data_IF_508071380342
#
_entry.id   IF_508071380342
#
_cell.length_a   1.000
_cell.length_b   1.000
_cell.length_c   1.000
_cell.angle_alpha   90.00
_cell.angle_beta   90.00
_cell.angle_gamma   90.00
#
_symmetry.space_group_name_H-M   'P 1'
#
loop_
_entity.id
_entity.type
_entity.pdbx_description
1 polymer ?
#
# COMPACT_ATOMS: atom_id res chain seq x y z
N UNK A 1 -9.18 -6.80 -8.28
CA UNK A 1 -7.93 -6.38 -9.34
C UNK A 1 -7.01 -5.50 -8.17
N UNK A 2 -5.89 -5.92 -7.63
CA UNK A 2 -5.43 -5.17 -6.86
C UNK A 2 -4.15 -4.57 -7.72
N UNK A 3 -4.10 -3.51 -7.66
CA UNK A 3 -2.82 -2.59 -8.72
C UNK A 3 -2.02 -1.77 -7.67
N UNK A 4 -1.04 -2.29 -7.55
CA UNK A 4 0.40 -1.73 -6.32
C UNK A 4 1.04 -1.11 -7.64
N UNK A 5 1.19 0.19 -7.66
CA UNK A 5 1.30 0.80 -8.29
C UNK A 5 2.71 1.50 -7.36
N UNK A 6 4.00 0.95 -7.67
CA UNK A 6 4.90 1.15 -7.05
C UNK A 6 6.12 2.24 -7.83
N UNK A 7 5.69 3.45 -7.57
CA UNK A 7 6.57 4.65 -7.98
C UNK A 7 8.00 5.02 -7.37
N UNK A 8 9.48 3.97 -7.76
CA UNK A 8 10.34 4.03 -7.23
C UNK A 8 11.03 5.32 -7.98
N UNK A 9 11.13 5.98 -6.91
CA UNK A 9 12.22 7.16 -7.26
C UNK A 9 13.72 6.86 -6.49
N UNK A 10 14.63 6.68 -7.15
CA UNK A 10 16.07 7.17 -6.65
C UNK A 10 16.46 8.36 -5.58
N UNK A 11 16.84 7.71 -4.50
CA UNK A 11 17.50 9.30 -3.96
C UNK A 11 19.43 9.37 -4.61
N UNK A 12 19.18 10.43 -5.97
CA UNK A 12 20.63 10.47 -6.54
C UNK A 12 21.88 11.06 -5.39
N UNK A 13 22.17 10.62 -4.21
CA UNK A 13 22.54 11.38 -3.29
C UNK A 13 23.80 10.05 -2.92
N UNK A 14 24.61 10.28 -3.73
CA UNK A 14 26.32 9.53 -3.30
C UNK A 14 25.93 7.98 -3.48
N UNK A 15 25.92 7.87 -4.76
CA UNK A 15 27.12 6.44 -5.51
C UNK A 15 28.54 6.98 -4.68
N UNK A 16 29.08 6.74 -3.80
CA UNK A 16 30.59 6.64 -4.02
C UNK A 16 31.33 5.29 -2.43
N UNK A 17 30.99 5.91 -1.42
CA UNK A 17 31.24 5.20 -0.19
C UNK A 17 30.16 4.28 0.53
N UNK A 18 29.66 3.56 0.28
CA UNK A 18 28.76 2.79 0.92
C UNK A 18 28.76 1.11 0.48
N UNK A 19 29.61 0.75 -0.31
CA UNK A 19 29.49 -0.38 -0.78
C UNK A 19 29.35 -1.73 -0.17
N UNK A 20 29.90 -1.77 1.33
CA UNK A 20 30.29 -2.21 2.25
C UNK A 20 29.13 -2.70 3.40
N UNK A 21 27.65 -1.71 3.20
CA UNK A 21 26.73 -1.99 4.21
C UNK A 21 25.80 -1.64 2.75
N UNK A 22 25.17 -3.38 2.34
CA UNK A 22 23.95 -3.00 1.78
C UNK A 22 22.78 -3.14 2.16
N UNK A 23 22.84 -1.76 3.15
CA UNK A 23 21.33 -1.58 3.77
C UNK A 23 20.53 -0.35 2.56
N UNK A 24 19.80 -0.59 2.20
CA UNK A 24 19.04 0.72 1.96
C UNK A 24 17.86 1.02 2.60
N UNK A 25 18.17 2.25 3.33
CA UNK A 25 17.08 2.72 4.27
C UNK A 25 15.65 3.82 3.62
N UNK A 26 14.35 3.94 3.37
CA UNK A 26 13.69 4.91 2.41
C UNK A 26 12.29 5.07 3.04
N UNK A 27 12.16 6.24 3.33
CA UNK A 27 10.77 6.68 3.52
C UNK A 27 9.79 6.72 2.34
N UNK A 28 8.67 5.75 2.38
CA UNK A 28 8.11 4.96 1.59
C UNK A 28 6.18 5.19 1.77
N UNK A 29 5.60 5.67 0.96
CA UNK A 29 3.98 6.00 1.15
C UNK A 29 3.48 4.95 0.14
N UNK A 30 2.91 3.94 1.15
CA UNK A 30 1.86 3.05 0.20
C UNK A 30 0.38 3.32 0.32
N UNK A 31 0.08 3.53 -1.15
CA UNK A 31 -1.71 3.39 -1.22
C UNK A 31 -2.23 1.91 -1.64
N UNK A 32 -3.17 1.32 -0.88
CA UNK A 32 -3.33 0.14 -1.16
C UNK A 32 -5.32 0.15 -1.24
N UNK A 33 -5.30 -0.07 -2.71
CA UNK A 33 -6.72 0.03 -2.80
C UNK A 33 -7.75 -1.37 -3.40
N UNK A 34 -8.57 -1.82 -3.24
CA UNK A 34 -9.03 -3.45 -3.07
C UNK A 34 -10.38 -3.12 -3.02
N UNK A 35 -11.37 -4.32 -3.48
CA UNK A 35 -12.52 -4.80 -3.72
C UNK A 35 -13.46 -5.44 -2.75
N UNK A 36 -13.56 -5.15 -1.51
CA UNK A 36 -14.60 -6.51 -1.05
C UNK A 36 -15.75 -6.55 -1.36
N UNK A 37 -16.17 -8.51 -1.68
CA UNK A 37 -17.27 -8.70 -1.75
C UNK A 37 -18.30 -7.84 -0.77
N UNK A 38 -18.14 -8.06 0.26
CA UNK A 38 -18.67 -8.18 1.53
C UNK A 38 -19.33 -6.74 1.86
N UNK A 39 -18.38 -5.53 1.34
CA UNK A 39 -18.74 -4.05 1.42
C UNK A 39 -19.33 -4.06 0.57
N UNK A 40 -20.37 -3.62 -0.17
CA UNK A 40 -21.37 -3.78 -1.03
C UNK A 40 -22.52 -3.49 -0.38
N UNK A 41 -23.14 -2.54 -1.01
CA UNK A 41 -24.63 -1.14 -0.42
C UNK A 41 -25.24 -0.98 -1.59
N UNK A 42 -26.82 -1.10 -1.50
CA UNK A 42 -27.53 -0.01 -2.74
C UNK A 42 -27.39 1.27 -1.86
N UNK A 43 -27.33 2.12 -2.42
CA UNK A 43 -27.14 3.82 -1.89
C UNK A 43 -28.29 4.48 -1.48
N UNK A 44 -29.75 3.99 -2.42
CA UNK A 44 -30.62 4.19 -1.73
C UNK A 44 -31.42 3.97 -0.69
N UNK A 45 -30.66 2.38 -0.31
CA UNK A 45 -31.02 1.95 1.13
C UNK A 45 -30.39 2.76 2.49
N UNK A 46 -29.87 3.79 2.15
CA UNK A 46 -28.43 4.11 3.36
C UNK A 46 -28.74 6.05 3.20
N UNK A 47 -29.94 6.44 2.19
CA UNK A 47 -29.73 7.83 2.17
C UNK A 47 -28.77 8.78 1.27
N UNK A 48 -28.45 7.86 0.88
CA UNK A 48 -27.24 8.62 -0.33
C UNK A 48 -26.25 8.26 -0.24
N UNK A 49 -25.42 7.49 0.94
CA UNK A 49 -24.20 7.29 1.65
C UNK A 49 -23.27 6.06 0.02
N UNK A 50 -22.42 7.45 -0.18
CA UNK A 50 -21.26 6.79 -1.17
C UNK A 50 -19.83 6.67 -0.78
N UNK A 51 -19.46 6.92 0.31
CA UNK A 51 -18.14 6.83 1.20
C UNK A 51 -18.54 6.51 2.71
N UNK A 52 -17.24 5.94 3.03
CA UNK A 52 -17.30 5.64 4.49
C UNK A 52 -15.52 5.45 5.07
N UNK A 53 -15.67 5.87 5.85
CA UNK A 53 -14.32 5.74 7.17
C UNK A 53 -14.92 4.80 7.95
N UNK A 54 -14.17 3.52 7.98
CA UNK A 54 -13.90 3.01 9.10
C UNK A 54 -12.77 2.37 9.51
N UNK A 55 -12.52 2.80 10.62
CA UNK A 55 -10.87 2.12 11.40
C UNK A 55 -10.81 0.77 10.72
N UNK A 56 -9.06 0.72 10.43
CA UNK A 56 -8.55 -0.79 9.58
C UNK A 56 -8.87 -1.87 10.29
N UNK A 57 -9.12 -1.57 11.83
CA UNK A 57 -8.96 -2.68 12.74
C UNK A 57 -10.30 -3.60 12.27
N UNK A 58 -11.33 -3.44 11.92
CA UNK A 58 -12.73 -3.76 12.05
C UNK A 58 -12.96 -4.34 10.47
N UNK A 59 -12.12 -4.24 9.65
CA UNK A 59 -11.84 -4.48 8.25
C UNK A 59 -11.19 -5.81 7.90
N UNK A 60 -11.13 -6.41 7.29
CA UNK A 60 -10.36 -7.47 6.41
C UNK A 60 -10.12 -6.43 5.50
N UNK A 61 -8.62 -6.84 5.46
CA UNK A 61 -7.75 -6.13 4.01
C UNK A 61 -6.79 -7.76 3.91
N UNK A 62 -5.85 -7.20 2.71
CA UNK A 62 -5.02 -7.99 2.42
C UNK A 62 -4.02 -7.64 3.49
N UNK A 63 -3.31 -8.88 3.47
CA UNK A 63 -1.67 -8.51 4.16
C UNK A 63 -0.66 -8.23 2.97
N UNK A 64 0.10 -7.10 2.99
CA UNK A 64 1.07 -7.42 2.24
C UNK A 64 2.43 -7.23 2.42
N UNK A 65 3.22 -8.15 2.23
CA UNK A 65 4.94 -8.79 2.67
C UNK A 65 5.74 -8.08 1.26
N UNK A 66 6.91 -7.29 1.99
CA UNK A 66 7.90 -6.90 0.90
C UNK A 66 8.72 -8.38 1.40
N UNK A 67 9.12 -8.78 -0.16
CA UNK A 67 10.28 -9.75 -0.08
C UNK A 67 11.42 -8.92 -0.80
N UNK A 68 12.47 -8.66 -0.08
CA UNK A 68 13.91 -8.76 -0.44
C UNK A 68 14.54 -10.12 -0.80
N UNK A 69 15.09 -10.45 -1.69
CA UNK A 69 15.97 -11.81 -1.82
C UNK A 69 16.86 -11.21 -2.55
N UNK A 70 18.09 -11.26 -1.42
CA UNK A 70 19.40 -10.80 -2.34
C UNK A 70 19.94 -12.16 -2.34
N UNK A 71 20.57 -12.35 -3.61
CA UNK A 71 20.75 -13.80 -4.09
C UNK A 71 22.63 -13.63 -4.30
#
# INVERSE_FOLDING_TARGET
MLEVRTVKRLPQIGKHEDEKNQLLITNLWLKLEWNDVNMRWNISDYGGVKDLRIPPHRLWKPDVLMYNRDT
#
